data_IF_861229179267
#
_entry.id   IF_861229179267
#
_cell.length_a   1.000
_cell.length_b   1.000
_cell.length_c   1.000
_cell.angle_alpha   90.00
_cell.angle_beta   90.00
_cell.angle_gamma   90.00
#
_symmetry.space_group_name_H-M   'P 1'
#
loop_
_entity.id
_entity.type
_entity.pdbx_description
1 polymer ?
#
# COMPACT_ATOMS: atom_id res chain seq x y z
N UNK A 1 8.21 -14.42 20.49
CA UNK A 1 7.04 -13.89 20.54
C UNK A 1 6.74 -13.12 19.51
N UNK A 2 7.18 -12.67 18.09
CA UNK A 2 7.08 -12.35 17.15
C UNK A 2 6.62 -13.33 15.94
N UNK A 3 7.28 -14.71 16.62
CA UNK A 3 6.52 -16.10 15.48
C UNK A 3 4.76 -16.41 15.56
N UNK A 4 4.60 -16.11 17.25
CA UNK A 4 3.67 -16.24 16.95
C UNK A 4 2.02 -15.76 16.87
N UNK A 5 2.43 -14.45 16.80
CA UNK A 5 1.96 -13.19 16.38
C UNK A 5 2.01 -13.44 15.16
N UNK A 6 2.60 -13.60 14.57
CA UNK A 6 2.73 -13.66 12.57
C UNK A 6 2.02 -14.64 12.18
N UNK A 7 1.69 -15.98 13.13
CA UNK A 7 1.00 -17.05 12.96
C UNK A 7 -0.58 -17.09 13.09
N UNK A 8 -0.88 -16.14 14.20
CA UNK A 8 -2.30 -15.52 13.84
C UNK A 8 -2.50 -14.62 13.06
N UNK A 9 -1.51 -13.67 12.62
CA UNK A 9 -1.95 -12.60 11.51
C UNK A 9 -2.03 -13.03 10.29
N UNK A 10 -1.08 -14.36 10.19
CA UNK A 10 -1.40 -14.90 8.43
C UNK A 10 -2.49 -16.09 8.58
N UNK A 11 -2.86 -16.06 10.08
CA UNK A 11 -4.35 -17.34 9.99
C UNK A 11 -5.68 -16.61 9.67
N UNK A 12 -5.88 -15.31 10.55
CA UNK A 12 -7.04 -14.28 10.47
C UNK A 12 -7.36 -13.51 9.15
N UNK A 13 -5.35 -13.61 8.27
CA UNK A 13 -5.77 -12.92 6.82
C UNK A 13 -5.89 -13.97 6.03
N UNK A 14 -5.91 -15.07 6.20
CA UNK A 14 -5.98 -16.11 5.00
C UNK A 14 -7.63 -16.17 5.55
N UNK A 15 -8.01 -16.41 6.83
CA UNK A 15 -9.78 -16.32 6.93
C UNK A 15 -10.82 -15.29 5.88
N UNK A 16 -9.99 -13.75 6.93
CA UNK A 16 -10.67 -12.99 5.91
C UNK A 16 -10.29 -12.88 4.63
N UNK A 17 -9.34 -13.11 3.47
CA UNK A 17 -9.56 -13.36 2.96
C UNK A 17 -10.29 -14.18 1.81
N UNK A 18 -10.27 -15.65 2.30
CA UNK A 18 -11.78 -16.30 1.73
C UNK A 18 -13.24 -15.75 2.10
N UNK A 19 -13.28 -14.98 3.19
CA UNK A 19 -14.96 -14.39 3.59
C UNK A 19 -14.61 -13.57 2.38
N UNK A 20 -13.55 -12.69 2.03
CA UNK A 20 -13.84 -11.39 1.32
C UNK A 20 -13.79 -11.85 0.25
N UNK A 21 -13.69 -12.86 -0.70
CA UNK A 21 -13.98 -13.11 -2.24
C UNK A 21 -15.17 -14.03 -1.82
N UNK A 22 -15.62 -14.48 -0.89
CA UNK A 22 -16.59 -15.51 -0.94
C UNK A 22 -17.87 -14.26 -0.63
N UNK A 23 -17.89 -13.56 0.10
CA UNK A 23 -18.82 -12.01 -0.15
C UNK A 23 -19.05 -11.13 -1.62
N UNK A 24 -17.98 -11.03 -2.10
CA UNK A 24 -17.55 -10.08 -3.15
C UNK A 24 -18.11 -11.22 -4.33
N UNK A 25 -18.10 -12.58 -4.55
CA UNK A 25 -18.67 -13.49 -5.15
C UNK A 25 -20.28 -13.47 -4.88
N UNK A 26 -20.67 -13.38 -3.71
CA UNK A 26 -22.09 -14.13 -3.56
C UNK A 26 -22.90 -12.56 -3.81
N UNK A 27 -21.98 -11.42 -4.04
CA UNK A 27 -23.04 -10.33 -3.96
C UNK A 27 -23.05 -10.37 -5.55
N UNK A 28 -22.55 -10.43 -6.64
CA UNK A 28 -22.07 -10.10 -7.80
C UNK A 28 -22.71 -11.24 -8.77
N UNK A 29 -22.92 -12.09 -8.14
CA UNK A 29 -23.63 -13.25 -8.61
C UNK A 29 -25.05 -12.99 -8.51
N UNK A 30 -25.68 -12.50 -7.36
CA UNK A 30 -26.64 -12.26 -7.29
C UNK A 30 -27.35 -10.96 -7.91
N UNK A 31 -26.21 -9.95 -7.80
CA UNK A 31 -26.38 -8.58 -8.99
C UNK A 31 -26.73 -9.19 -10.59
N UNK A 32 -25.67 -10.20 -11.02
CA UNK A 32 -25.80 -10.74 -12.50
C UNK A 32 -27.22 -11.57 -12.66
N UNK A 33 -27.51 -12.48 -11.84
CA UNK A 33 -28.74 -13.34 -12.18
C UNK A 33 -30.05 -12.44 -11.94
N UNK A 34 -30.48 -11.64 -10.87
CA UNK A 34 -31.24 -11.03 -10.44
C UNK A 34 -31.16 -9.76 -11.19
N UNK A 35 -30.46 -8.66 -11.27
CA UNK A 35 -30.44 -7.29 -12.01
C UNK A 35 -30.29 -7.35 -13.27
N UNK A 36 -29.41 -8.44 -14.06
CA UNK A 36 -28.79 -8.89 -15.33
C UNK A 36 -28.01 -7.63 -15.62
N UNK A 37 -27.14 -7.33 -14.49
CA UNK A 37 -26.17 -6.55 -14.63
C UNK A 37 -24.93 -6.78 -15.20
N UNK A 38 -24.48 -6.43 -16.23
CA UNK A 38 -23.66 -7.30 -17.12
C UNK A 38 -22.06 -6.73 -17.15
N UNK A 39 -22.12 -5.65 -15.89
CA UNK A 39 -20.79 -5.25 -15.79
C UNK A 39 -20.45 -6.07 -14.05
N UNK A 40 -21.60 -6.60 -13.37
CA UNK A 40 -21.24 -7.60 -12.73
C UNK A 40 -20.65 -8.70 -13.08
N UNK A 41 -21.29 -9.25 -14.17
CA UNK A 41 -20.52 -10.48 -15.24
C UNK A 41 -19.54 -10.07 -15.12
N UNK A 42 -18.90 -9.40 -15.80
CA UNK A 42 -17.53 -9.18 -16.10
C UNK A 42 -16.75 -9.33 -14.88
N UNK A 43 -17.05 -8.92 -13.75
CA UNK A 43 -16.40 -9.04 -12.41
C UNK A 43 -16.22 -10.79 -12.58
N UNK A 44 -17.32 -10.81 -12.26
CA UNK A 44 -17.46 -12.72 -11.93
C UNK A 44 -16.78 -13.30 -12.58
N UNK A 45 -16.42 -13.05 -14.42
CA UNK A 45 -15.89 -13.82 -15.07
C UNK A 45 -14.25 -13.57 -14.90
N UNK A 46 -13.90 -11.83 -14.58
CA UNK A 46 -12.46 -11.93 -14.20
C UNK A 46 -11.81 -12.83 -12.95
N UNK A 47 -13.00 -12.81 -12.11
CA UNK A 47 -12.30 -13.71 -10.64
C UNK A 47 -11.93 -14.82 -11.19
N UNK A 48 -13.17 -15.40 -12.19
CA UNK A 48 -13.07 -17.40 -12.29
C UNK A 48 -11.70 -17.19 -13.34
N UNK A 49 -11.65 -16.14 -13.82
CA UNK A 49 -10.47 -16.42 -14.85
C UNK A 49 -8.92 -16.33 -13.71
N UNK A 50 -8.73 -15.87 -13.38
CA UNK A 50 -7.84 -15.04 -12.45
C UNK A 50 -7.74 -16.29 -11.06
N UNK A 51 -8.58 -17.15 -10.85
CA UNK A 51 -8.94 -18.36 -9.99
C UNK A 51 -8.43 -19.89 -10.93
N UNK A 52 -8.67 -20.12 -12.68
CA UNK A 52 -7.99 -20.72 -13.47
C UNK A 52 -6.58 -20.99 -13.34
N UNK A 53 -6.09 -19.14 -13.50
CA UNK A 53 -5.15 -19.68 -13.94
C UNK A 53 -4.00 -19.61 -12.84
N UNK A 54 -4.18 -19.51 -11.18
CA UNK A 54 -3.91 -19.62 -10.10
C UNK A 54 -3.71 -21.27 -10.13
N UNK A 55 -4.87 -22.49 -10.24
CA UNK A 55 -4.68 -23.79 -10.02
C UNK A 55 -4.00 -23.82 -11.03
N UNK A 56 -3.84 -23.60 -12.31
CA UNK A 56 -3.04 -24.08 -13.27
C UNK A 56 -1.56 -24.06 -13.08
N UNK A 57 -0.96 -22.65 -12.56
CA UNK A 57 -0.23 -22.28 -12.56
C UNK A 57 0.78 -23.76 -11.47
N UNK A 58 -0.20 -23.85 -10.33
CA UNK A 58 0.04 -25.11 -9.44
C UNK A 58 -0.10 -26.34 -9.69
N UNK A 59 -0.49 -26.24 -10.86
CA UNK A 59 -0.70 -27.88 -11.40
C UNK A 59 0.40 -28.35 -12.12
N UNK A 60 0.87 -27.21 -13.12
CA UNK A 60 2.26 -26.89 -14.60
C UNK A 60 3.24 -26.37 -14.21
N UNK A 61 3.67 -25.49 -12.55
CA UNK A 61 4.70 -24.65 -12.73
C UNK A 61 5.21 -23.64 -13.44
N UNK A 62 4.05 -23.14 -14.11
CA UNK A 62 3.69 -22.13 -15.12
C UNK A 62 3.11 -20.51 -14.06
N UNK A 63 3.72 -19.42 -14.81
CA UNK A 63 4.11 -17.95 -13.96
C UNK A 63 3.05 -17.19 -14.33
N UNK A 64 1.52 -17.48 -14.68
CA UNK A 64 0.92 -17.23 -15.26
C UNK A 64 -0.09 -15.96 -13.90
N UNK A 65 -0.14 -16.16 -13.12
CA UNK A 65 -1.01 -15.03 -11.89
C UNK A 65 0.52 -14.25 -11.89
N UNK A 66 1.87 -13.90 -11.83
CA UNK A 66 2.33 -13.13 -11.97
C UNK A 66 2.39 -11.99 -13.29
N UNK A 67 1.53 -12.62 -14.07
CA UNK A 67 1.46 -11.66 -15.75
C UNK A 67 0.52 -10.77 -15.12
N UNK A 68 -0.58 -11.44 -14.35
CA UNK A 68 -2.15 -10.42 -13.90
C UNK A 68 -1.48 -9.46 -12.83
N UNK A 69 -0.60 -10.14 -11.98
CA UNK A 69 0.02 -9.15 -11.51
C UNK A 69 0.78 -7.78 -11.87
N UNK A 70 1.39 -8.36 -13.24
CA UNK A 70 2.37 -7.05 -13.71
C UNK A 70 1.46 -5.97 -14.26
N UNK A 71 0.35 -6.43 -15.18
CA UNK A 71 -0.53 -5.97 -15.84
C UNK A 71 -1.78 -5.27 -15.09
N UNK A 72 -2.12 -5.77 -14.20
CA UNK A 72 -3.10 -5.17 -13.64
C UNK A 72 -2.75 -4.74 -12.30
N UNK A 73 -2.06 -5.33 -11.26
CA UNK A 73 -2.19 -4.88 -9.53
C UNK A 73 -0.93 -3.78 -9.84
N UNK A 74 0.05 -4.38 -10.32
CA UNK A 74 1.28 -3.14 -10.15
C UNK A 74 1.13 -1.88 -10.79
N UNK A 75 0.07 -1.83 -12.26
CA UNK A 75 0.37 0.27 -12.43
C UNK A 75 -1.01 0.67 -11.39
N UNK A 76 -2.12 -0.29 -10.86
CA UNK A 76 -2.82 0.22 -10.41
C UNK A 76 -2.47 0.92 -8.80
N UNK A 77 -1.16 0.10 -8.45
CA UNK A 77 -0.30 0.69 -7.14
C UNK A 77 -0.01 1.74 -7.54
N UNK A 78 1.26 1.71 -8.30
CA UNK A 78 1.79 2.55 -9.20
C UNK A 78 0.96 4.27 -9.04
N UNK A 79 -0.11 3.70 -9.92
CA UNK A 79 -1.19 5.06 -9.52
C UNK A 79 -1.48 5.61 -8.46
N UNK A 80 -2.10 4.63 -7.51
CA UNK A 80 -2.37 5.08 -6.48
C UNK A 80 -0.98 6.23 -5.51
N UNK A 81 0.08 5.02 -5.38
CA UNK A 81 1.40 5.66 -4.93
C UNK A 81 1.76 6.89 -5.78
N UNK A 82 1.32 6.98 -6.57
CA UNK A 82 1.93 8.90 -7.84
C UNK A 82 0.98 9.45 -7.13
N UNK A 83 -0.64 9.48 -6.83
CA UNK A 83 -1.31 9.99 -6.13
C UNK A 83 -1.33 10.36 -4.33
N UNK A 84 -0.79 9.74 -4.01
CA UNK A 84 -0.35 9.30 -2.38
C UNK A 84 1.42 10.51 -2.70
N UNK A 85 1.96 9.93 -3.67
CA UNK A 85 3.50 11.07 -3.58
C UNK A 85 2.80 12.66 -3.99
N UNK A 86 2.37 12.61 -4.55
CA UNK A 86 2.04 14.22 -5.35
C UNK A 86 1.10 14.92 -4.11
N UNK A 87 -0.01 14.44 -2.99
CA UNK A 87 -0.47 14.51 -1.97
C UNK A 87 0.94 15.04 -0.96
N UNK A 88 1.17 14.04 -0.88
CA UNK A 88 2.70 14.44 0.43
C UNK A 88 3.16 15.69 -0.43
N UNK A 89 3.70 15.83 -1.63
CA UNK A 89 4.58 16.99 -1.89
C UNK A 89 3.80 18.40 -1.87
N UNK A 90 2.74 18.19 -2.17
CA UNK A 90 1.85 19.47 -1.79
C UNK A 90 1.32 19.83 -0.59
N UNK A 91 1.62 18.83 0.36
CA UNK A 91 0.93 18.83 1.92
C UNK A 91 2.13 19.76 2.70
N UNK A 92 3.45 19.07 2.05
CA UNK A 92 4.90 19.15 2.32
C UNK A 92 5.32 20.75 1.93
N UNK A 93 4.55 21.29 0.76
CA UNK A 93 5.33 22.39 0.44
C UNK A 93 3.93 23.10 1.08
N UNK A 94 2.84 22.87 1.60
CA UNK A 94 1.68 23.72 2.11
C UNK A 94 2.13 24.19 4.06
N UNK A 95 2.95 22.78 3.94
CA UNK A 95 3.15 23.05 5.00
C UNK A 95 4.58 24.28 5.54
N UNK A 96 5.38 24.32 4.81
CA UNK A 96 6.19 25.57 4.41
C UNK A 96 5.67 26.40 4.49
N UNK A 97 4.85 26.61 3.62
CA UNK A 97 4.33 27.92 3.03
C UNK A 97 3.64 28.62 4.23
N UNK A 98 2.42 27.56 5.13
CA UNK A 98 1.74 28.18 5.96
C UNK A 98 2.37 28.47 7.73
N UNK A 99 3.23 27.57 7.92
CA UNK A 99 4.28 27.81 9.23
C UNK A 99 5.47 27.96 9.07
N UNK A 100 6.56 29.23 8.41
CA UNK A 100 7.80 29.04 8.26
C UNK A 100 8.40 29.27 9.81
N UNK A 101 7.93 27.74 10.99
CA UNK A 101 9.09 27.77 11.99
C UNK A 101 10.37 27.39 11.64
N UNK A 102 11.54 27.86 12.37
CA UNK A 102 12.54 26.85 12.53
C UNK A 102 12.89 25.40 12.05
N UNK A 103 11.82 24.51 12.82
CA UNK A 103 11.34 23.43 12.27
C UNK A 103 11.47 22.95 10.87
N UNK A 104 10.29 23.83 10.15
CA UNK A 104 9.63 23.39 8.85
C UNK A 104 11.22 23.59 8.07
N UNK A 105 11.67 24.75 8.37
CA UNK A 105 12.98 24.61 7.88
C UNK A 105 14.07 23.59 7.95
N UNK A 106 14.28 22.89 9.01
CA UNK A 106 14.89 22.01 9.41
C UNK A 106 14.49 20.70 8.85
N UNK A 107 13.19 20.70 8.95
CA UNK A 107 12.54 18.95 7.80
C UNK A 107 12.59 19.72 6.48
N UNK A 108 12.62 20.85 6.06
CA UNK A 108 12.84 20.63 4.58
C UNK A 108 14.28 20.33 4.47
N UNK A 109 15.39 20.55 5.16
CA UNK A 109 16.85 20.76 4.56
C UNK A 109 16.94 19.30 4.37
N UNK A 110 16.64 18.47 5.75
CA UNK A 110 16.73 17.18 6.35
C UNK A 110 16.15 16.66 4.62
N UNK A 111 14.96 16.76 4.46
CA UNK A 111 14.01 16.14 3.21
C UNK A 111 14.87 16.16 2.21
N UNK A 112 15.62 17.48 1.87
CA UNK A 112 16.25 17.60 0.36
C UNK A 112 17.76 16.55 0.53
N UNK A 113 18.24 17.28 1.70
CA UNK A 113 19.45 16.01 2.36
C UNK A 113 19.52 14.49 2.05
N UNK A 114 17.79 13.87 2.01
CA UNK A 114 17.80 12.54 1.59
C UNK A 114 17.23 12.21 -0.04
N UNK A 115 16.70 13.03 -0.18
CA UNK A 115 15.79 12.62 -1.57
C UNK A 115 17.34 12.99 -2.23
N UNK A 116 18.44 13.82 -2.17
CA UNK A 116 19.33 14.18 -2.80
C UNK A 116 20.58 12.48 -2.65
N UNK A 117 20.89 12.21 -1.37
CA UNK A 117 21.18 10.95 -0.99
C UNK A 117 20.70 10.11 -1.77
N UNK A 118 19.78 9.65 -2.14
CA UNK A 118 19.21 8.68 -2.77
C UNK A 118 19.19 8.67 -4.26
N UNK A 119 18.85 9.86 -4.73
CA UNK A 119 19.61 10.26 -6.04
C UNK A 119 20.64 10.24 -6.65
N UNK A 120 21.69 10.62 -5.92
CA UNK A 120 23.12 10.82 -6.04
C UNK A 120 23.72 8.75 -5.51
N UNK A 121 22.92 8.12 -4.88
CA UNK A 121 23.32 6.54 -5.15
C UNK A 121 22.62 6.08 -6.44
N UNK A 122 21.60 6.17 -6.38
CA UNK A 122 20.94 5.70 -7.93
C UNK A 122 21.77 6.20 -8.75
N UNK A 123 22.16 6.72 -9.06
CA UNK A 123 22.98 7.21 -10.34
C UNK A 123 24.26 7.23 -9.95
N UNK A 124 24.62 6.73 -10.82
CA UNK A 124 26.48 6.06 -10.97
C UNK A 124 27.29 7.02 -11.01
N UNK A 125 26.92 8.78 -11.11
CA UNK A 125 27.95 9.55 -11.10
C UNK A 125 28.87 9.98 -10.33
N UNK A 126 28.80 9.29 -9.06
CA UNK A 126 30.07 9.41 -7.83
C UNK A 126 30.71 8.87 -8.27
N UNK A 127 32.45 9.50 -7.57
CA UNK A 127 33.46 8.65 -8.03
C UNK A 127 33.57 8.20 -6.58
N UNK A 128 34.05 6.59 -6.59
CA UNK A 128 33.73 5.63 -5.74
C UNK A 128 34.64 5.88 -3.89
N UNK A 129 35.42 7.21 -4.23
CA UNK A 129 35.54 7.96 -2.70
C UNK A 129 34.79 8.38 -2.29
N UNK A 130 33.86 8.93 -2.39
CA UNK A 130 32.80 10.09 -1.83
C UNK A 130 31.27 9.40 -1.99
N UNK A 131 31.45 8.22 -2.03
CA UNK A 131 30.42 6.96 -2.32
C UNK A 131 30.20 6.39 -0.97
N UNK A 132 31.29 6.36 -0.11
CA UNK A 132 31.67 5.83 0.85
C UNK A 132 31.01 6.72 2.41
N UNK A 133 31.66 7.98 2.96
CA UNK A 133 30.77 8.46 3.45
C UNK A 133 29.33 9.04 2.98
N UNK A 134 29.06 9.56 1.77
CA UNK A 134 27.20 9.41 1.68
C UNK A 134 27.09 8.11 1.83
N UNK A 135 27.15 7.24 1.86
CA UNK A 135 26.36 5.78 1.98
C UNK A 135 26.24 5.77 3.92
N UNK A 136 27.08 6.27 4.21
CA UNK A 136 27.28 6.03 5.89
C UNK A 136 25.61 7.13 6.42
N UNK A 137 25.67 8.35 5.81
CA UNK A 137 24.96 9.11 6.07
C UNK A 137 23.57 8.98 5.54
N UNK A 138 23.82 8.25 4.43
CA UNK A 138 22.25 7.75 3.88
C UNK A 138 21.66 6.53 4.55
N UNK A 139 22.59 5.51 4.97
CA UNK A 139 21.99 4.73 6.16
C UNK A 139 21.47 5.35 7.46
N UNK A 140 22.32 6.36 7.83
CA UNK A 140 22.26 6.83 9.18
C UNK A 140 20.73 7.62 9.24
N UNK A 141 19.93 8.01 8.24
CA UNK A 141 18.90 9.10 8.39
C UNK A 141 17.84 7.68 7.96
N UNK A 142 18.28 7.07 6.98
CA UNK A 142 16.92 6.14 6.86
C UNK A 142 16.71 4.91 7.96
N UNK A 143 18.02 4.66 8.68
CA UNK A 143 18.04 3.61 9.85
C UNK A 143 17.33 4.17 11.23
N UNK A 144 17.35 5.34 10.95
CA UNK A 144 17.22 5.99 12.41
C UNK A 144 15.51 6.72 12.12
N UNK A 145 15.49 8.19 10.92
CA UNK A 145 14.69 9.23 10.95
C UNK A 145 13.70 8.49 10.27
N UNK A 146 13.88 8.05 8.70
CA UNK A 146 12.54 7.31 8.04
C UNK A 146 12.35 6.35 8.59
N UNK A 147 12.80 5.11 9.36
CA UNK A 147 12.36 4.25 10.25
C UNK A 147 11.15 4.56 11.30
N UNK A 148 11.87 5.73 11.75
CA UNK A 148 10.72 6.18 13.39
C UNK A 148 10.10 6.59 12.58
N UNK A 149 9.72 7.55 11.63
CA UNK A 149 8.26 8.11 10.78
C UNK A 149 7.66 7.03 9.85
N UNK A 150 7.91 6.23 9.48
CA UNK A 150 7.40 4.78 8.84
C UNK A 150 6.62 4.37 10.20
N UNK A 151 7.24 4.00 11.31
CA UNK A 151 6.88 2.74 12.62
C UNK A 151 5.83 3.77 12.96
N UNK A 152 5.92 5.29 13.10
CA UNK A 152 4.51 6.47 13.36
C UNK A 152 3.40 6.45 12.46
N UNK A 153 3.88 6.31 11.34
CA UNK A 153 2.79 6.53 10.34
C UNK A 153 1.76 4.61 10.27
N UNK A 154 2.72 3.82 10.04
CA UNK A 154 2.16 2.37 10.29
C UNK A 154 1.24 2.23 11.83
N UNK A 155 1.55 3.06 12.71
CA UNK A 155 0.76 2.66 14.42
C UNK A 155 -0.17 3.90 13.77
N UNK A 156 -0.11 4.99 13.12
CA UNK A 156 -1.12 5.73 12.86
C UNK A 156 -2.46 5.03 11.78
N UNK A 157 -1.89 4.64 10.79
CA UNK A 157 -3.43 3.43 9.81
C UNK A 157 -3.53 3.02 10.65
N UNK A 158 -3.14 1.47 11.47
CA UNK A 158 -3.50 0.76 12.49
C UNK A 158 -4.32 1.08 12.81
N UNK A 159 -4.18 2.78 14.31
CA UNK A 159 -5.37 2.79 14.74
C UNK A 159 -6.33 3.11 14.17
N UNK A 160 -5.97 3.67 12.93
CA UNK A 160 -7.06 4.53 11.96
C UNK A 160 -8.48 3.21 11.58
N UNK A 161 -7.34 2.65 10.78
CA UNK A 161 -8.72 1.24 10.65
C UNK A 161 -8.87 0.41 11.87
N UNK A 162 -8.85 0.04 13.03
CA UNK A 162 -9.20 -0.58 14.02
C UNK A 162 -10.46 0.26 14.53
N UNK A 163 -10.29 1.59 14.47
CA UNK A 163 -10.97 2.83 14.78
C UNK A 163 -12.51 3.12 13.75
N UNK A 164 -12.44 3.17 12.61
CA UNK A 164 -12.91 2.70 11.66
C UNK A 164 -13.76 0.97 11.36
N UNK A 165 -13.16 0.39 11.47
CA UNK A 165 -13.96 -1.42 11.88
C UNK A 165 -14.69 -1.17 13.59
N UNK A 166 -14.19 -1.01 14.41
CA UNK A 166 -14.86 -0.43 15.39
C UNK A 166 -16.66 0.10 15.48
N UNK A 167 -16.17 1.24 14.52
CA UNK A 167 -17.13 1.97 14.24
C UNK A 167 -18.47 1.49 13.35
N UNK A 168 -17.73 0.51 12.19
CA UNK A 168 -18.54 0.09 11.09
C UNK A 168 -19.67 -1.64 12.25
N UNK A 169 -18.40 -1.98 13.24
CA UNK A 169 -19.37 -3.41 13.91
C UNK A 169 -20.41 -2.32 15.24
N UNK A 170 -20.13 -1.72 16.05
CA UNK A 170 -21.07 -0.95 16.24
C UNK A 170 -22.39 0.24 15.99
N UNK A 171 -22.29 -0.07 14.47
CA UNK A 171 -23.00 0.30 13.59
C UNK A 171 -23.50 2.07 13.43
N UNK A 172 -22.51 2.87 13.93
CA UNK A 172 -22.51 4.15 13.86
C UNK A 172 -22.25 4.73 12.72
N UNK A 173 -21.62 4.35 11.78
CA UNK A 173 -21.78 4.31 10.10
C UNK A 173 -22.74 3.39 9.78
N UNK A 174 -24.08 4.20 9.56
CA UNK A 174 -25.16 3.59 8.96
C UNK A 174 -24.82 4.10 7.21
N UNK A 175 -24.16 2.34 6.42
CA UNK A 175 -24.17 2.56 5.04
C UNK A 175 -25.98 2.76 4.69
N UNK A 176 -26.53 3.74 4.05
CA UNK A 176 -27.51 3.28 3.46
C UNK A 176 -28.51 3.60 4.36
N UNK A 177 -29.51 4.79 4.75
CA UNK A 177 -30.75 4.96 5.03
C UNK A 177 -30.86 5.50 3.86
N UNK A 178 -31.96 4.71 3.24
CA UNK A 178 -32.86 5.05 2.16
C UNK A 178 -34.02 4.03 2.79
#
# INVERSE_FOLDING_TARGET
MSTVILGWVSFLAAVALILGVLNLLMVHLTRLFKERNLYSGVLVLGMMALFATAVLDGLSNNNQVDTFFNWVQAPLEAALASMLAVFLLLAGVQLLKRQPTRWAFLFSLSAIVVLLSQALLASNFLPATLRQPVSQVADFVQNIVVTAGIRGLLIGVALGTLLLSLRLLMGVERPYNK
#
